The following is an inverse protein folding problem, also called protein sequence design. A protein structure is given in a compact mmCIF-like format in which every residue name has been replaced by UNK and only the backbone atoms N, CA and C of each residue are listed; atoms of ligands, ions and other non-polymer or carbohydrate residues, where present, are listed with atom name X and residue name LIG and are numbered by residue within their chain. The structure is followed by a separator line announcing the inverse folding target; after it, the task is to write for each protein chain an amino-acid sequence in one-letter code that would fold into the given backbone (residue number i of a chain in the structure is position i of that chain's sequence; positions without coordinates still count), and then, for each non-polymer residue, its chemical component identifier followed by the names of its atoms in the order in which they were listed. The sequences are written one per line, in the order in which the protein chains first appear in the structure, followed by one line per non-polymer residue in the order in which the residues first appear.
data_IF_447818633893
#
_entry.id   IF_447818633893
#
_cell.length_a   1.000
_cell.length_b   1.000
_cell.length_c   1.000
_cell.angle_alpha   90.00
_cell.angle_beta   90.00
_cell.angle_gamma   90.00
#
_symmetry.space_group_name_H-M   'P 1'
#
loop_
_entity.id
_entity.type
_entity.pdbx_description
1 polymer ?
#
# COMPACT_ATOMS: atom_id res chain seq x y z
N UNK A 1 -12.66 -12.15 6.58
CA UNK A 1 -13.89 -12.47 5.83
C UNK A 1 -13.88 -11.40 4.50
N UNK A 2 -13.46 -11.48 3.17
CA UNK A 2 -13.08 -10.70 2.25
C UNK A 2 -14.63 -9.93 1.54
N UNK A 3 -14.25 -8.85 1.25
CA UNK A 3 -15.48 -7.85 0.21
C UNK A 3 -15.20 -8.86 -1.11
N UNK A 4 -16.04 -9.14 -2.09
CA UNK A 4 -15.91 -9.07 -3.36
C UNK A 4 -16.18 -7.65 -4.40
N UNK A 5 -15.30 -7.43 -5.20
CA UNK A 5 -15.82 -5.89 -5.54
C UNK A 5 -14.35 -5.79 -7.28
N UNK A 6 -15.50 -5.75 -8.41
CA UNK A 6 -14.22 -5.42 -9.74
C UNK A 6 -13.67 -6.97 -9.82
N UNK A 7 -14.48 -7.97 -9.63
CA UNK A 7 -13.96 -9.70 -10.06
C UNK A 7 -12.91 -10.12 -9.17
N UNK A 8 -12.95 -9.53 -8.03
CA UNK A 8 -11.63 -9.58 -7.01
C UNK A 8 -12.10 -9.55 -5.69
N UNK A 9 -11.14 -10.66 -5.06
CA UNK A 9 -11.70 -10.89 -3.57
C UNK A 9 -10.68 -9.79 -2.84
N UNK A 10 -11.30 -8.79 -2.06
CA UNK A 10 -10.21 -8.20 -1.16
C UNK A 10 -10.57 -8.52 0.10
N UNK A 11 -9.42 -8.72 0.74
CA UNK A 11 -9.15 -9.10 2.29
C UNK A 11 -9.30 -8.17 3.25
N UNK A 12 -9.88 -8.38 4.22
CA UNK A 12 -9.83 -7.78 5.24
C UNK A 12 -8.48 -6.51 5.66
N UNK A 13 -7.63 -7.16 5.80
CA UNK A 13 -6.26 -6.27 5.27
C UNK A 13 -6.05 -5.56 4.41
N UNK A 14 -6.92 -5.93 3.15
CA UNK A 14 -6.52 -4.69 2.06
C UNK A 14 -7.37 -3.47 2.02
N UNK A 15 -8.80 -3.84 2.56
CA UNK A 15 -9.56 -2.97 2.69
C UNK A 15 -9.57 -2.22 4.03
N UNK A 16 -8.93 -2.64 5.26
CA UNK A 16 -8.27 -1.52 6.16
C UNK A 16 -7.52 -0.57 5.62
N UNK A 17 -6.37 -1.47 5.14
CA UNK A 17 -5.30 -0.80 4.06
C UNK A 17 -5.85 1.05 3.17
N UNK A 18 -6.89 0.55 2.74
CA UNK A 18 -7.45 1.50 1.58
C UNK A 18 -8.32 2.43 2.27
N UNK A 19 -8.45 2.14 3.78
CA UNK A 19 -9.21 2.91 4.63
C UNK A 19 -8.13 4.16 4.98
N UNK A 20 -7.31 3.35 5.43
CA UNK A 20 -6.24 4.26 6.53
C UNK A 20 -5.44 4.63 5.54
N UNK A 21 -5.19 4.71 4.29
CA UNK A 21 -4.26 5.65 3.40
C UNK A 21 -5.03 6.48 2.50
N UNK A 22 -6.48 6.41 2.93
CA UNK A 22 -7.30 7.31 1.98
C UNK A 22 -7.63 7.07 0.62
N UNK A 23 -6.68 5.92 -0.10
CA UNK A 23 -7.19 4.90 -1.14
C UNK A 23 -8.62 4.64 -1.75
N UNK A 24 -8.63 4.76 -3.14
CA UNK A 24 -10.02 4.40 -3.66
C UNK A 24 -9.78 3.16 -3.82
N UNK A 25 -10.87 2.35 -3.70
CA UNK A 25 -10.92 1.00 -4.22
C UNK A 25 -10.85 0.83 -5.79
N UNK A 26 -11.26 2.10 -6.13
CA UNK A 26 -11.36 1.95 -7.62
C UNK A 26 -9.84 2.11 -8.47
N UNK A 27 -9.05 2.80 -7.79
CA UNK A 27 -7.86 3.24 -7.99
C UNK A 27 -6.92 2.42 -7.69
N UNK A 28 -7.42 1.08 -6.89
CA UNK A 28 -6.30 -0.25 -6.65
C UNK A 28 -7.09 -1.30 -7.45
N UNK A 29 -8.24 -0.93 -7.53
CA UNK A 29 -8.79 -2.24 -8.64
C UNK A 29 -7.74 -1.92 -9.89
N UNK A 30 -7.85 -0.74 -10.47
CA UNK A 30 -7.53 0.12 -12.09
C UNK A 30 -5.75 -0.85 -11.67
N UNK A 31 -4.89 -0.36 -10.32
CA UNK A 31 -3.58 -0.64 -10.53
C UNK A 31 -3.33 -2.10 -10.55
N UNK A 32 -4.52 -2.81 -10.25
CA UNK A 32 -4.52 -4.04 -10.49
C UNK A 32 -4.68 -4.86 -12.10
N UNK A 33 -5.93 -4.32 -12.50
CA UNK A 33 -6.01 -4.50 -13.83
C UNK A 33 -5.35 -4.16 -15.06
N UNK A 34 -5.05 -2.91 -14.82
CA UNK A 34 -4.07 -1.90 -16.04
C UNK A 34 -2.85 -1.28 -14.84
N UNK A 35 -1.97 -2.22 -14.48
CA UNK A 35 -0.70 -2.10 -13.96
C UNK A 35 0.42 -1.07 -14.59
N UNK A 36 0.94 -0.06 -14.35
CA UNK A 36 2.32 0.65 -15.02
C UNK A 36 3.52 -0.40 -15.32
N UNK A 37 3.73 -1.11 -13.44
CA UNK A 37 4.93 -1.97 -13.60
C UNK A 37 4.23 -3.25 -13.11
N UNK A 38 4.66 -4.30 -13.17
CA UNK A 38 4.13 -5.66 -12.19
C UNK A 38 5.56 -6.44 -12.38
N UNK A 39 6.13 -6.70 -10.71
CA UNK A 39 6.88 -7.79 -10.12
C UNK A 39 6.38 -8.97 -9.38
N UNK A 40 6.75 -10.24 -9.71
CA UNK A 40 6.91 -11.17 -8.77
C UNK A 40 7.61 -10.76 -7.27
N UNK A 41 6.15 -11.11 -6.08
CA UNK A 41 6.27 -10.98 -4.86
C UNK A 41 7.58 -11.90 -4.03
N UNK A 42 8.31 -11.83 -3.05
CA UNK A 42 8.99 -12.54 -2.40
C UNK A 42 8.06 -13.86 -1.86
N UNK A 43 6.43 -13.56 -1.98
CA UNK A 43 5.74 -14.83 -1.00
C UNK A 43 5.23 -15.11 -2.59
N UNK A 44 5.88 -16.85 -2.44
CA UNK A 44 5.57 -17.78 -3.61
C UNK A 44 3.67 -17.23 -4.56
N UNK A 45 3.67 -17.14 -5.83
CA UNK A 45 2.48 -17.09 -5.91
C UNK A 45 1.78 -15.58 -5.89
N UNK A 46 2.12 -14.63 -5.58
CA UNK A 46 1.95 -13.02 -5.35
C UNK A 46 2.47 -12.95 -6.29
N UNK A 47 1.80 -11.80 -6.93
CA UNK A 47 2.04 -10.40 -7.88
C UNK A 47 1.92 -8.98 -7.14
N UNK A 48 2.47 -8.31 -7.47
CA UNK A 48 2.88 -6.76 -6.83
C UNK A 48 2.45 -6.03 -8.21
N UNK A 49 1.36 -5.12 -8.25
CA UNK A 49 1.27 -3.98 -9.06
C UNK A 49 1.51 -3.22 -8.58
N UNK A 50 1.98 -2.04 -9.72
CA UNK A 50 1.98 -0.60 -9.38
C UNK A 50 1.75 0.36 -10.13
N UNK A 51 0.97 1.51 -9.95
CA UNK A 51 0.17 2.63 -10.83
C UNK A 51 0.39 3.75 -9.82
N UNK A 52 0.93 5.09 -10.58
CA UNK A 52 1.25 6.09 -10.28
C UNK A 52 -0.36 6.63 -10.40
N UNK A 53 -0.82 7.74 -9.39
CA UNK A 53 -1.86 8.76 -9.35
C UNK A 53 -1.06 9.88 -9.20
N UNK A 54 -0.94 11.19 -10.02
CA UNK A 54 -0.18 12.03 -9.54
C UNK A 54 0.95 11.87 -8.86
N UNK A 55 1.20 12.68 -7.52
CA UNK A 55 2.69 12.17 -6.60
C UNK A 55 2.32 10.84 -6.23
N UNK A 56 1.13 10.24 -5.64
CA UNK A 56 1.05 9.15 -5.43
C UNK A 56 1.28 7.83 -5.73
N UNK A 57 2.09 6.83 -5.82
CA UNK A 57 2.21 5.30 -6.52
C UNK A 57 1.80 4.39 -5.74
N UNK A 58 0.86 3.83 -6.03
CA UNK A 58 0.10 2.76 -5.32
C UNK A 58 0.82 1.22 -6.09
N UNK A 59 0.85 0.73 -4.97
CA UNK A 59 1.50 -0.95 -4.50
C UNK A 59 -0.11 -2.02 -4.41
N UNK A 60 -0.50 -2.45 -5.27
CA UNK A 60 -1.55 -3.90 -4.89
C UNK A 60 -0.50 -5.40 -4.89
N UNK A 61 -0.62 -5.95 -3.88
CA UNK A 61 -0.58 -7.36 -3.79
C UNK A 61 -1.35 -7.96 -3.72
N UNK A 62 -1.12 -8.71 -5.19
CA UNK A 62 -2.52 -9.75 -4.95
C UNK A 62 -2.02 -11.41 -5.09
N UNK A 63 -2.44 -12.01 -4.82
CA UNK A 63 -2.24 -13.68 -5.13
C UNK A 63 -3.45 -14.68 -5.93
N UNK A 64 -3.92 -15.72 -6.49
CA UNK A 64 -4.56 -16.67 -7.02
C UNK A 64 -4.72 -17.38 -5.81
N UNK A 65 -6.00 -18.02 -5.58
CA UNK A 65 -6.36 -18.73 -4.66
C UNK A 65 -6.71 -20.07 -4.94
N UNK A 66 -7.21 -21.26 -4.59
CA UNK A 66 -7.55 -22.66 -5.16
C UNK A 66 -8.62 -22.11 -6.60
N UNK A 67 -9.26 -21.69 -6.41
CA UNK A 67 -10.82 -21.57 -6.96
C UNK A 67 -10.46 -20.58 -8.35
N UNK A 68 -9.01 -20.36 -8.83
CA UNK A 68 -8.33 -19.46 -9.56
C UNK A 68 -8.52 -17.86 -9.28
N UNK A 69 -9.61 -16.97 -8.31
CA UNK A 69 -9.81 -16.43 -7.85
C UNK A 69 -8.53 -15.07 -7.71
N UNK A 70 -8.64 -14.09 -8.16
CA UNK A 70 -7.46 -13.20 -7.23
C UNK A 70 -8.04 -12.57 -6.27
N UNK A 71 -7.11 -12.08 -4.85
CA UNK A 71 -7.01 -12.06 -3.83
C UNK A 71 -5.99 -10.98 -3.29
N UNK A 72 -6.74 -9.69 -3.48
CA UNK A 72 -5.95 -8.40 -3.28
C UNK A 72 -5.43 -8.97 -1.46
N UNK A 73 -4.71 -9.34 -1.62
CA UNK A 73 -3.84 -9.63 0.45
C UNK A 73 -3.70 -8.10 0.66
N UNK A 74 -2.98 -6.99 0.20
CA UNK A 74 -2.39 -5.64 0.76
C UNK A 74 -2.57 -4.53 -0.39
N UNK A 75 -2.79 -3.72 0.01
CA UNK A 75 -2.75 -1.92 -0.64
C UNK A 75 -1.78 -1.40 0.06
N UNK A 76 -0.75 -0.47 -0.83
CA UNK A 76 0.14 0.36 -0.24
C UNK A 76 -0.03 1.50 -0.86
N UNK A 77 0.58 2.94 -0.49
CA UNK A 77 0.85 3.84 -1.23
C UNK A 77 2.32 4.54 -0.97
N UNK A 78 3.26 5.19 -2.23
CA UNK A 78 4.44 5.96 -1.51
C UNK A 78 4.09 7.04 -2.31
N UNK A 79 4.33 8.31 -1.48
CA UNK A 79 4.44 9.07 -2.89
C UNK A 79 5.77 9.07 -3.38
N UNK A 80 6.09 9.92 -4.32
CA UNK A 80 7.42 9.17 -5.62
C UNK A 80 7.61 10.69 -6.48
N UNK A 81 6.83 11.60 -5.84
CA UNK A 81 7.76 13.04 -6.38
C UNK A 81 6.76 14.15 -5.66
N UNK A 82 7.76 14.58 -4.04
CA UNK A 82 7.71 15.19 -2.95
C UNK A 82 8.92 15.30 -2.09
N UNK A 83 9.34 16.05 -1.52
CA UNK A 83 10.11 16.19 -0.27
C UNK A 83 10.08 15.01 0.48
N UNK A 84 10.77 14.40 0.85
CA UNK A 84 11.21 13.04 1.85
C UNK A 84 10.69 13.88 3.12
N UNK A 85 9.55 13.67 3.98
CA UNK A 85 9.38 14.18 5.23
C UNK A 85 9.19 13.57 6.17
N UNK A 86 10.73 12.88 5.97
CA UNK A 86 10.92 11.94 7.10
C UNK A 86 12.74 12.60 7.64
N UNK A 87 12.62 14.02 8.71
CA UNK A 87 13.83 14.34 9.38
C UNK A 87 12.95 14.90 10.03
N UNK A 88 12.70 13.65 11.49
CA UNK A 88 12.26 13.65 13.11
C UNK A 88 13.81 14.50 13.54
N UNK A 89 13.81 15.80 13.16
CA UNK A 89 15.03 16.05 14.03
C UNK A 89 14.60 17.00 15.13
N UNK A 90 13.30 17.08 15.54
CA UNK A 90 12.41 18.21 16.53
C UNK A 90 12.61 17.52 17.72
N UNK A 91 11.37 15.97 17.21
CA UNK A 91 10.97 15.54 18.61
C UNK A 91 12.32 15.31 19.88
N UNK A 92 13.33 14.75 19.63
CA UNK A 92 14.26 14.07 20.07
C UNK A 92 14.99 15.09 20.77
N UNK A 93 15.41 16.39 20.51
CA UNK A 93 16.05 17.61 20.80
C UNK A 93 15.50 18.02 22.28
N UNK A 94 13.80 17.66 22.28
CA UNK A 94 13.00 18.44 23.37
C UNK A 94 13.39 17.64 24.73
N UNK A 95 13.26 16.08 23.87
CA UNK A 95 13.13 15.56 25.17
C UNK A 95 14.54 14.96 26.07
N UNK A 96 16.04 15.17 24.80
CA UNK A 96 17.17 15.13 25.60
C UNK A 96 17.91 15.86 26.21
N UNK A 97 16.91 17.17 26.10
CA UNK A 97 17.13 18.99 26.59
C UNK A 97 16.68 18.42 28.64
N UNK A 98 15.70 17.94 28.86
CA UNK A 98 15.35 17.33 29.90
C UNK A 98 15.98 16.39 30.65
N UNK A 99 16.55 15.64 29.89
CA UNK A 99 17.19 14.85 30.96
C UNK A 99 18.94 14.80 31.17
N UNK A 100 19.18 16.03 29.97
CA UNK A 100 20.64 16.21 30.54
C UNK A 100 21.04 17.88 30.90
N UNK A 101 20.36 18.62 30.83
CA UNK A 101 20.07 20.11 31.12
C UNK A 101 19.80 19.57 33.29
N UNK A 102 20.85 19.71 33.21
CA UNK A 102 21.70 19.95 34.66
C UNK A 102 23.05 21.17 34.63
#
# INVERSE_FOLDING_TARGET
MGMKYGGVVWTDHALQRLKERGIKIEHALTTLNNPQESRYAKTRGAWIYYRTWGNDRIEVVSAQNKEKEWVVLSVWSKTVFGPSQAKSESWWKYVLRQIFGR
#
